data_IF_522200101927
#
_entry.id   IF_522200101927
#
_cell.length_a   1.000
_cell.length_b   1.000
_cell.length_c   1.000
_cell.angle_alpha   90.00
_cell.angle_beta   90.00
_cell.angle_gamma   90.00
#
_symmetry.space_group_name_H-M   'P 1'
#
loop_
_entity.id
_entity.type
_entity.pdbx_description
1 polymer ?
#
# COMPACT_ATOMS: atom_id res chain seq x y z
N UNK A 1 15.17 2.29 10.23
CA UNK A 1 16.95 2.07 9.24
C UNK A 1 16.23 3.17 8.32
N UNK A 2 17.40 3.85 7.95
CA UNK A 2 17.17 4.87 6.61
C UNK A 2 17.24 3.75 5.44
N UNK A 3 16.42 4.23 4.66
CA UNK A 3 16.30 3.80 3.04
C UNK A 3 17.16 4.33 2.39
N UNK A 4 18.16 2.51 2.12
CA UNK A 4 19.58 3.03 1.37
C UNK A 4 19.03 2.81 0.01
N UNK A 5 17.85 2.61 -0.75
CA UNK A 5 17.05 2.11 -1.79
C UNK A 5 17.74 3.52 -2.90
N UNK A 6 18.11 3.14 -3.98
CA UNK A 6 18.48 3.98 -5.26
C UNK A 6 17.31 4.32 -6.02
N UNK A 7 16.22 3.34 -6.07
CA UNK A 7 14.98 3.54 -6.61
C UNK A 7 14.04 4.48 -6.19
N UNK A 8 13.45 5.10 -7.37
CA UNK A 8 11.69 5.99 -6.98
C UNK A 8 10.68 5.05 -6.62
N UNK A 9 10.79 4.71 -5.60
CA UNK A 9 9.77 3.43 -5.24
C UNK A 9 8.67 4.40 -4.65
N UNK A 10 7.42 3.73 -4.80
CA UNK A 10 6.29 3.69 -4.98
C UNK A 10 5.82 4.29 -3.02
N UNK A 11 6.63 3.78 -2.12
CA UNK A 11 6.56 4.81 -0.76
C UNK A 11 7.81 5.88 -1.25
N UNK A 12 8.38 5.55 -1.35
CA UNK A 12 8.91 7.49 -1.62
C UNK A 12 8.06 8.32 -2.70
N UNK A 13 7.08 7.95 -3.47
CA UNK A 13 6.46 8.40 -3.88
C UNK A 13 4.80 9.33 -2.81
N UNK A 14 4.79 8.08 -2.58
CA UNK A 14 3.32 8.52 -0.85
C UNK A 14 4.33 9.61 0.00
N UNK A 15 5.75 9.56 0.75
CA UNK A 15 6.44 10.53 1.06
C UNK A 15 6.64 11.91 0.40
N UNK A 16 7.21 12.08 -0.87
CA UNK A 16 7.07 13.13 -1.35
C UNK A 16 5.28 13.78 -1.75
N UNK A 17 4.97 13.31 -1.80
CA UNK A 17 3.18 13.66 -2.06
C UNK A 17 3.00 14.19 -0.58
N UNK A 18 2.76 13.35 0.18
CA UNK A 18 2.85 14.01 1.85
C UNK A 18 3.30 15.55 1.80
N UNK A 19 4.99 15.39 1.56
CA UNK A 19 5.58 16.60 1.83
C UNK A 19 4.88 17.99 1.06
N UNK A 20 4.98 17.73 -0.28
CA UNK A 20 4.39 18.46 -1.62
C UNK A 20 3.01 19.20 -0.64
N UNK A 21 2.05 18.18 -0.47
CA UNK A 21 0.49 18.74 0.32
C UNK A 21 1.01 19.61 1.17
N UNK A 22 1.75 19.21 2.41
CA UNK A 22 2.18 20.36 3.54
C UNK A 22 3.00 21.87 2.89
N UNK A 23 3.86 21.58 1.79
CA UNK A 23 4.83 22.85 1.81
C UNK A 23 3.21 23.38 0.78
N UNK A 24 2.26 22.89 -0.07
CA UNK A 24 1.08 23.72 -0.54
C UNK A 24 -0.08 24.49 0.50
N UNK A 25 0.37 23.88 1.49
CA UNK A 25 -0.91 24.51 2.48
C UNK A 25 -0.65 25.83 2.99
N UNK A 26 1.00 25.80 3.02
CA UNK A 26 1.81 26.82 3.94
C UNK A 26 1.94 28.19 2.97
N UNK A 27 2.16 27.58 1.93
CA UNK A 27 1.80 28.64 0.28
C UNK A 27 0.66 29.22 0.59
N UNK A 28 -0.37 28.53 0.73
CA UNK A 28 -1.42 29.34 0.13
C UNK A 28 -1.74 30.03 1.71
N UNK A 29 -1.30 29.08 2.78
CA UNK A 29 -1.76 30.20 3.69
C UNK A 29 -1.18 32.26 3.78
N UNK A 30 0.09 31.65 3.25
CA UNK A 30 0.65 32.70 2.89
C UNK A 30 0.39 33.54 1.67
N UNK A 31 -0.57 32.80 0.99
CA UNK A 31 -1.02 33.75 -0.27
C UNK A 31 -0.07 33.72 -1.55
N UNK A 32 0.54 32.76 -1.82
CA UNK A 32 2.00 33.08 -2.42
C UNK A 32 0.90 32.99 -4.17
N UNK A 33 1.38 33.89 -4.97
CA UNK A 33 0.79 33.39 -6.22
C UNK A 33 1.47 31.77 -6.87
N UNK A 34 0.58 31.56 -7.63
CA UNK A 34 0.95 30.07 -8.33
C UNK A 34 2.45 30.07 -9.29
N UNK A 35 2.98 31.09 -9.77
CA UNK A 35 4.63 30.75 -9.79
C UNK A 35 5.32 31.11 -8.84
N UNK A 36 4.82 31.67 -8.18
CA UNK A 36 5.90 31.80 -6.92
C UNK A 36 6.07 30.71 -6.03
N UNK A 37 4.62 30.46 -5.75
CA UNK A 37 4.33 28.81 -5.29
C UNK A 37 5.41 27.79 -5.79
N UNK A 38 5.34 27.21 -7.46
CA UNK A 38 5.89 26.93 -8.15
C UNK A 38 7.19 26.74 -8.03
N UNK A 39 8.07 27.63 -7.82
CA UNK A 39 9.13 28.14 -7.96
C UNK A 39 9.82 27.34 -6.35
N UNK A 40 9.43 27.65 -5.38
CA UNK A 40 9.73 27.57 -3.75
C UNK A 40 9.38 25.98 -3.43
N UNK A 41 8.57 25.53 -4.45
CA UNK A 41 8.32 24.03 -4.01
C UNK A 41 9.21 23.52 -4.67
N UNK A 42 9.34 23.81 -5.81
CA UNK A 42 10.29 23.04 -6.75
C UNK A 42 11.93 23.02 -6.74
N UNK A 43 12.40 24.32 -5.76
CA UNK A 43 13.18 24.49 -5.59
C UNK A 43 13.23 23.61 -4.37
N UNK A 44 12.79 23.40 -2.98
CA UNK A 44 12.86 22.57 -2.16
C UNK A 44 13.20 20.83 -2.65
N UNK A 45 12.11 20.62 -3.70
CA UNK A 45 12.45 18.90 -4.14
C UNK A 45 13.72 19.27 -4.86
N UNK A 46 14.18 20.17 -5.33
CA UNK A 46 15.25 20.24 -6.17
C UNK A 46 16.48 19.93 -4.82
N UNK A 47 16.38 20.86 -3.92
CA UNK A 47 17.50 20.79 -2.62
C UNK A 47 17.28 18.69 -2.72
N UNK A 48 16.39 18.48 -2.19
CA UNK A 48 15.87 17.37 -1.35
C UNK A 48 16.46 16.41 -2.23
N UNK A 49 16.45 16.82 -3.72
CA UNK A 49 16.98 15.20 -4.81
C UNK A 49 18.76 15.49 -4.95
N UNK A 50 19.03 17.26 -5.13
CA UNK A 50 20.43 17.40 -6.10
C UNK A 50 21.53 17.68 -4.62
N UNK A 51 21.32 18.24 -3.72
CA UNK A 51 22.23 18.92 -2.62
C UNK A 51 22.67 17.83 -1.59
N UNK A 52 23.95 17.37 -1.62
CA UNK A 52 24.84 16.74 -1.19
C UNK A 52 24.62 16.93 0.59
N UNK A 53 23.69 18.16 1.14
CA UNK A 53 23.84 18.52 2.49
C UNK A 53 22.12 18.33 2.60
N UNK A 54 21.30 17.28 1.94
CA UNK A 54 20.21 17.03 1.66
C UNK A 54 20.44 15.81 2.41
N UNK A 55 18.95 15.61 3.86
CA UNK A 55 19.01 14.81 4.50
C UNK A 55 17.60 13.84 3.67
N UNK A 56 17.40 13.91 2.66
CA UNK A 56 16.51 13.08 2.34
C UNK A 56 16.64 11.63 1.55
N UNK A 57 15.84 10.81 1.59
CA UNK A 57 16.28 9.62 0.54
C UNK A 57 15.83 9.79 -0.63
N UNK A 58 15.37 10.99 -1.28
CA UNK A 58 15.61 11.45 -2.58
C UNK A 58 16.95 11.48 -2.99
N UNK A 59 17.89 12.16 -2.55
CA UNK A 59 18.89 12.40 -2.71
C UNK A 59 19.83 11.33 -2.74
N UNK A 60 19.94 10.08 -2.46
CA UNK A 60 20.12 8.27 -3.09
C UNK A 60 19.71 8.13 -4.53
N UNK A 61 18.74 8.64 -5.06
CA UNK A 61 18.10 7.97 -6.61
C UNK A 61 19.19 8.26 -7.27
N UNK A 62 19.31 7.71 -7.98
CA UNK A 62 19.76 7.10 -9.65
C UNK A 62 19.38 8.22 -10.05
N UNK A 63 20.19 8.40 -11.33
CA UNK A 63 20.22 9.01 -12.32
C UNK A 63 19.24 9.36 -13.29
N UNK A 64 17.97 7.99 -13.60
CA UNK A 64 17.36 7.74 -14.44
C UNK A 64 15.70 7.64 -13.47
N UNK A 65 16.23 7.88 -11.91
CA UNK A 65 14.72 7.78 -11.24
C UNK A 65 14.38 9.36 -10.04
N UNK A 66 15.68 10.03 -10.40
CA UNK A 66 15.75 11.10 -9.95
C UNK A 66 14.53 12.03 -10.94
N UNK A 67 14.42 11.90 -12.27
CA UNK A 67 13.46 12.54 -13.81
C UNK A 67 12.05 12.10 -13.18
N UNK A 68 11.92 10.74 -12.45
CA UNK A 68 10.54 10.28 -12.03
C UNK A 68 10.14 11.24 -11.04
N UNK A 69 11.01 11.57 -9.79
CA UNK A 69 10.59 12.20 -9.03
C UNK A 69 10.18 13.51 -9.11
N UNK A 70 11.03 14.75 -10.54
CA UNK A 70 10.26 15.92 -10.90
C UNK A 70 9.17 15.69 -11.63
N UNK A 71 9.14 14.42 -12.12
CA UNK A 71 7.55 14.08 -12.98
C UNK A 71 6.60 14.39 -12.20
N UNK A 72 6.61 13.39 -11.19
CA UNK A 72 5.57 13.33 -9.58
C UNK A 72 5.59 14.59 -9.01
N UNK A 73 6.61 15.19 -9.04
CA UNK A 73 6.56 16.33 -8.30
C UNK A 73 5.40 17.35 -9.21
N UNK A 74 6.03 17.30 -10.88
CA UNK A 74 5.14 18.44 -11.38
C UNK A 74 3.11 18.06 -11.45
N UNK A 75 3.47 16.26 -11.58
CA UNK A 75 2.17 15.63 -11.55
C UNK A 75 1.13 16.36 -10.61
N UNK A 76 1.70 16.20 -9.02
CA UNK A 76 1.52 16.43 -8.14
C UNK A 76 1.13 18.05 -8.21
N UNK A 77 1.59 19.13 -8.29
CA UNK A 77 1.63 20.38 -8.63
C UNK A 77 0.10 20.38 -9.40
N UNK A 78 0.05 20.08 -10.56
CA UNK A 78 -1.02 20.28 -11.23
C UNK A 78 -2.28 20.14 -10.67
N UNK A 79 -2.11 18.54 -9.43
CA UNK A 79 -3.25 17.87 -9.28
C UNK A 79 -3.85 19.08 -8.29
N UNK A 80 -3.23 19.85 -7.65
CA UNK A 80 -3.68 20.63 -6.63
C UNK A 80 -4.78 22.06 -6.95
N UNK A 81 -5.38 22.36 -6.23
CA UNK A 81 -6.83 23.90 -6.35
C UNK A 81 -5.87 25.06 -6.45
N UNK A 82 -5.24 25.21 -7.75
CA UNK A 82 -4.56 26.37 -8.04
C UNK A 82 -5.48 27.82 -8.46
N UNK A 83 -6.48 27.44 -7.83
CA UNK A 83 -7.48 28.79 -8.60
C UNK A 83 -7.67 29.10 -9.72
N UNK A 84 -6.93 28.55 -10.76
CA UNK A 84 -7.28 28.33 -12.28
C UNK A 84 -8.29 27.42 -12.79
N UNK A 85 -8.51 27.71 -14.46
CA UNK A 85 -8.95 26.73 -14.94
C UNK A 85 -8.82 25.28 -15.38
N UNK A 86 -9.17 24.54 -15.69
CA UNK A 86 -8.68 23.35 -15.63
C UNK A 86 -7.84 22.83 -17.48
N UNK A 87 -8.38 23.52 -18.04
CA UNK A 87 -7.93 24.19 -19.49
C UNK A 87 -6.47 24.56 -19.16
N UNK A 88 -6.55 26.03 -18.41
CA UNK A 88 -5.23 26.62 -18.29
C UNK A 88 -4.45 25.85 -17.54
N UNK A 89 -4.56 25.06 -16.38
CA UNK A 89 -3.62 23.56 -15.69
C UNK A 89 -3.39 22.25 -16.50
N UNK A 90 -3.94 22.42 -17.49
CA UNK A 90 -2.98 21.66 -18.25
C UNK A 90 -2.06 22.40 -19.26
N UNK A 91 -2.27 23.50 -19.83
CA UNK A 91 -1.53 24.18 -20.77
C UNK A 91 -0.44 25.10 -19.25
N UNK A 92 -0.52 24.93 -18.11
CA UNK A 92 0.18 25.58 -17.39
C UNK A 92 2.13 25.07 -17.48
N UNK A 93 2.61 25.57 -18.00
CA UNK A 93 4.28 25.16 -17.93
C UNK A 93 5.19 26.08 -17.45
N UNK A 94 5.36 25.88 -16.26
CA UNK A 94 6.43 27.24 -15.38
C UNK A 94 7.89 27.08 -16.14
N UNK A 95 8.19 27.83 -15.96
CA UNK A 95 9.92 27.62 -16.12
C UNK A 95 10.83 27.08 -14.90
N UNK A 96 11.26 25.65 -15.32
CA UNK A 96 11.70 25.20 -13.98
C UNK A 96 13.02 26.19 -13.82
N UNK A 97 13.42 26.68 -12.00
CA UNK A 97 14.37 27.09 -11.97
C UNK A 97 15.70 26.50 -12.11
N UNK A 98 16.60 27.03 -12.98
CA UNK A 98 17.86 26.48 -13.25
C UNK A 98 18.40 26.06 -11.65
N UNK A 99 19.11 24.80 -11.22
CA UNK A 99 19.61 24.08 -10.25
C UNK A 99 21.31 25.46 -9.86
N UNK A 100 21.56 26.14 -8.89
CA UNK A 100 22.27 27.07 -8.30
C UNK A 100 22.79 26.49 -7.46
N UNK A 101 24.29 25.26 -6.89
CA UNK A 101 24.74 25.02 -6.12
C UNK A 101 25.22 26.07 -4.79
N UNK A 102 25.23 27.59 -5.55
CA UNK A 102 25.96 28.65 -4.75
C UNK A 102 25.19 29.38 -3.78
N UNK A 103 23.65 28.83 -3.85
CA UNK A 103 22.51 29.76 -2.94
C UNK A 103 22.67 28.71 -2.33
N UNK A 104 22.73 29.20 -0.94
CA UNK A 104 22.12 28.52 0.23
C UNK A 104 20.46 28.29 0.14
N UNK A 105 20.60 27.54 0.48
CA UNK A 105 18.53 26.83 0.44
C UNK A 105 18.40 27.01 2.10
N UNK A 106 17.33 27.97 2.38
CA UNK A 106 17.14 27.77 3.82
C UNK A 106 16.17 26.71 4.59
N UNK A 107 16.46 25.54 4.91
CA UNK A 107 15.27 24.53 5.66
C UNK A 107 14.64 24.78 6.94
N UNK A 108 13.70 25.01 6.45
CA UNK A 108 12.53 25.22 7.75
C UNK A 108 11.66 24.02 7.64
N UNK A 109 10.46 24.16 8.55
CA UNK A 109 9.56 22.83 8.99
C UNK A 109 8.65 22.12 8.06
N UNK A 110 8.23 23.36 6.80
CA UNK A 110 7.64 22.93 5.87
C UNK A 110 7.89 22.73 4.34
N UNK A 111 9.83 22.84 4.20
CA UNK A 111 10.16 22.31 2.94
C UNK A 111 11.37 21.26 3.28
N UNK A 112 11.43 21.09 4.37
CA UNK A 112 12.06 19.75 4.71
C UNK A 112 11.54 18.93 4.58
N UNK A 113 12.07 18.08 3.77
CA UNK A 113 11.72 16.58 2.69
C UNK A 113 12.75 15.74 3.50
N UNK A 114 12.73 15.65 4.70
CA UNK A 114 13.53 14.48 5.68
C UNK A 114 12.69 13.00 6.09
N UNK A 115 12.88 12.12 5.40
CA UNK A 115 11.76 11.18 5.69
C UNK A 115 11.90 9.75 6.82
N UNK A 116 13.37 10.30 7.58
CA UNK A 116 13.22 9.95 8.73
C UNK A 116 12.10 9.67 9.51
N UNK A 117 10.81 10.55 9.87
CA UNK A 117 9.80 10.54 9.97
C UNK A 117 8.48 10.15 9.33
N UNK A 118 8.54 8.36 9.54
CA UNK A 118 7.47 7.85 8.89
C UNK A 118 6.38 8.28 9.86
N UNK A 119 6.44 8.66 11.01
CA UNK A 119 5.09 8.66 11.97
C UNK A 119 4.42 10.07 11.10
N UNK A 120 4.71 10.93 10.19
CA UNK A 120 4.35 12.19 9.81
C UNK A 120 4.23 12.45 8.09
N UNK A 121 3.47 10.86 7.40
CA UNK A 121 2.31 11.39 6.64
C UNK A 121 1.35 11.75 7.09
N UNK A 122 1.27 13.60 7.77
CA UNK A 122 1.17 14.35 8.74
C UNK A 122 -0.60 14.58 8.18
N UNK A 123 -1.77 13.29 8.11
CA UNK A 123 -3.11 13.41 7.92
C UNK A 123 -3.94 15.27 8.54
N UNK A 124 -2.65 15.21 9.33
CA UNK A 124 -3.24 16.49 10.00
C UNK A 124 -3.69 17.33 8.77
N UNK A 125 -2.77 17.70 7.46
CA UNK A 125 -2.65 18.64 6.36
C UNK A 125 -3.68 18.26 5.83
N UNK A 126 -4.18 16.85 5.24
CA UNK A 126 -5.16 16.32 5.01
C UNK A 126 -6.48 17.07 5.14
N UNK A 127 -6.67 17.01 6.91
CA UNK A 127 -7.62 17.45 7.48
C UNK A 127 -7.57 18.82 7.78
N UNK A 128 -6.29 19.90 8.03
CA UNK A 128 -7.10 21.19 7.23
C UNK A 128 -7.29 21.75 5.90
N UNK A 129 -7.37 20.97 5.16
CA UNK A 129 -7.73 21.73 4.02
C UNK A 129 -9.05 20.46 3.76
N UNK A 130 -9.57 19.48 4.61
CA UNK A 130 -11.08 19.40 4.16
C UNK A 130 -11.88 19.10 5.08
N UNK A 131 -11.76 19.47 6.77
CA UNK A 131 -12.69 19.61 7.24
C UNK A 131 -12.50 20.21 8.59
N UNK A 132 -12.95 21.13 8.83
CA UNK A 132 -13.39 21.91 10.27
C UNK A 132 -14.87 21.88 10.78
N UNK A 133 -14.64 20.67 11.99
CA UNK A 133 -16.20 20.16 12.78
C UNK A 133 -15.90 20.05 14.16
N UNK A 134 -16.51 20.90 15.08
CA UNK A 134 -16.24 20.49 16.57
C UNK A 134 -17.30 19.55 16.71
N UNK A 135 -16.95 18.51 18.23
CA UNK A 135 -17.79 18.07 18.69
C UNK A 135 -17.64 17.84 20.26
N UNK A 136 -18.25 18.43 20.78
CA UNK A 136 -18.46 17.99 22.63
C UNK A 136 -18.96 17.09 23.55
N UNK A 137 -18.25 16.71 24.60
CA UNK A 137 -19.35 16.07 25.65
C UNK A 137 -19.39 14.79 25.74
N UNK A 138 -19.24 13.83 26.44
CA UNK A 138 -19.59 14.05 27.70
C UNK A 138 -19.89 12.61 28.59
N UNK A 139 -19.24 11.91 29.46
CA UNK A 139 -19.87 11.82 30.95
C UNK A 139 -20.48 10.21 30.72
N UNK A 140 -19.89 9.42 32.49
CA UNK A 140 -20.39 8.94 33.02
C UNK A 140 -21.78 8.18 32.89
N UNK A 141 -21.89 6.59 33.85
CA UNK A 141 -21.43 6.41 34.80
C UNK A 141 -22.47 5.03 34.92
N UNK A 142 -21.91 3.94 35.52
CA UNK A 142 -22.26 3.10 36.70
C UNK A 142 -23.22 2.68 36.90
N UNK A 143 -23.45 1.30 37.76
CA UNK A 143 -24.57 0.26 38.44
C UNK A 143 -25.34 -0.73 37.73
N UNK A 144 -25.68 -1.79 38.18
CA UNK A 144 -25.65 -2.57 39.23
C UNK A 144 -25.94 -3.98 39.37
N UNK A 145 -25.43 -4.81 39.99
CA UNK A 145 -26.51 -5.53 41.22
C UNK A 145 -27.13 -6.37 40.74
N UNK A 146 -27.33 -7.55 40.91
CA UNK A 146 -27.33 -8.65 42.73
C UNK A 146 -27.79 -9.86 42.53
N UNK A 147 -26.97 -10.84 43.41
CA UNK A 147 -28.28 -11.72 44.01
C UNK A 147 -28.10 -13.14 43.11
N UNK A 148 -28.85 -14.22 44.00
CA UNK A 148 -28.41 -15.08 45.40
C UNK A 148 -29.19 -16.54 45.15
N UNK A 149 -28.29 -17.48 45.84
CA UNK A 149 -29.07 -19.05 46.81
C UNK A 149 -28.96 -19.84 45.36
N UNK A 150 -29.14 -21.28 45.75
CA UNK A 150 -29.13 -21.85 46.67
C UNK A 150 -30.32 -23.15 46.65
N UNK A 151 -29.10 -24.14 47.36
CA UNK A 151 -30.03 -25.84 47.35
C UNK A 151 -29.30 -27.06 46.86
N UNK A 152 -29.29 -28.26 47.84
CA UNK A 152 -29.43 -29.39 47.88
C UNK A 152 -29.04 -30.90 47.15
N UNK A 153 -28.37 -31.19 47.48
CA UNK A 153 -27.87 -32.89 47.57
C UNK A 153 -28.88 -33.68 47.00
N UNK A 154 -28.91 -34.83 46.12
CA UNK A 154 -29.15 -36.10 46.17
C UNK A 154 -28.26 -36.63 45.04
N UNK A 155 -28.33 -38.26 45.42
CA UNK A 155 -27.75 -39.37 44.82
C UNK A 155 -26.80 -39.27 44.06
N UNK A 156 -25.90 -39.90 44.96
CA UNK A 156 -24.35 -39.98 44.25
C UNK A 156 -23.83 -40.80 43.07
N UNK A 157 -25.06 -41.88 42.47
CA UNK A 157 -25.02 -42.65 41.21
C UNK A 157 -25.49 -41.60 39.85
N UNK A 158 -26.65 -41.61 40.24
CA UNK A 158 -27.14 -40.54 38.98
C UNK A 158 -26.78 -39.04 38.73
N UNK A 159 -26.08 -38.54 39.94
CA UNK A 159 -25.31 -36.97 39.90
C UNK A 159 -24.69 -36.95 39.07
N UNK A 160 -23.64 -38.36 39.27
CA UNK A 160 -22.16 -38.49 38.01
C UNK A 160 -22.55 -38.97 36.45
N UNK A 161 -23.82 -39.66 36.53
CA UNK A 161 -24.36 -39.19 34.41
C UNK A 161 -24.81 -38.08 34.53
N UNK A 162 -25.71 -37.69 35.56
CA UNK A 162 -26.23 -36.03 34.95
C UNK A 162 -24.89 -34.85 34.89
N UNK A 163 -23.72 -34.61 35.56
CA UNK A 163 -22.64 -34.07 35.42
C UNK A 163 -21.51 -34.53 34.67
N UNK A 164 -21.82 -35.32 34.35
CA UNK A 164 -21.08 -36.16 32.47
C UNK A 164 -21.89 -35.78 31.43
N UNK A 165 -22.80 -35.66 31.60
CA UNK A 165 -23.64 -35.82 30.67
C UNK A 165 -24.27 -34.13 30.28
N UNK A 166 -24.41 -32.99 31.86
CA UNK A 166 -24.08 -31.89 31.13
C UNK A 166 -22.68 -31.57 30.66
N UNK A 167 -21.68 -31.86 31.19
CA UNK A 167 -20.18 -31.58 30.52
C UNK A 167 -20.10 -31.92 29.19
N UNK A 168 -20.44 -33.24 28.65
CA UNK A 168 -20.41 -33.55 27.34
C UNK A 168 -22.03 -32.13 26.39
N UNK A 169 -22.43 -32.31 27.20
CA UNK A 169 -23.78 -31.04 26.42
C UNK A 169 -22.68 -29.60 26.63
N UNK A 170 -22.14 -29.45 27.40
CA UNK A 170 -21.55 -27.99 27.73
C UNK A 170 -19.96 -28.25 26.67
N UNK A 171 -19.71 -29.12 26.69
CA UNK A 171 -18.46 -29.16 25.37
C UNK A 171 -18.57 -29.26 24.02
N UNK A 172 -20.42 -29.90 23.55
CA UNK A 172 -20.51 -29.40 22.71
C UNK A 172 -21.14 -28.52 22.27
N UNK A 173 -21.13 -27.72 23.29
CA UNK A 173 -22.27 -26.52 22.78
C UNK A 173 -20.94 -25.35 22.52
N UNK A 174 -19.76 -25.74 23.50
CA UNK A 174 -18.43 -24.53 23.32
C UNK A 174 -18.10 -24.53 21.56
N UNK A 175 -18.33 -26.24 21.49
CA UNK A 175 -17.72 -26.80 20.04
C UNK A 175 -18.82 -25.82 18.73
N UNK A 176 -19.78 -26.10 19.20
CA UNK A 176 -20.75 -25.33 18.10
C UNK A 176 -20.34 -23.93 18.00
N UNK A 177 -20.35 -23.61 19.06
CA UNK A 177 -20.19 -21.70 19.03
C UNK A 177 -18.62 -21.76 18.56
N UNK A 178 -17.73 -22.45 18.75
CA UNK A 178 -16.52 -22.10 18.18
C UNK A 178 -16.10 -22.71 16.45
N UNK A 179 -16.91 -23.50 16.16
CA UNK A 179 -17.14 -24.03 14.54
C UNK A 179 -18.24 -22.95 13.85
N UNK A 180 -19.44 -22.33 14.50
CA UNK A 180 -20.11 -21.07 13.91
C UNK A 180 -19.12 -19.94 13.71
N UNK A 181 -18.46 -19.82 15.00
CA UNK A 181 -17.79 -18.81 14.59
C UNK A 181 -16.45 -18.71 13.63
N UNK A 182 -15.74 -19.97 13.43
CA UNK A 182 -14.80 -20.42 12.57
C UNK A 182 -15.46 -20.07 10.76
N UNK A 183 -17.04 -20.72 10.90
CA UNK A 183 -17.07 -20.89 9.60
C UNK A 183 -17.73 -19.43 8.94
N UNK A 184 -18.33 -18.53 9.95
CA UNK A 184 -18.76 -17.19 9.88
C UNK A 184 -17.10 -16.34 9.51
N UNK A 185 -16.21 -17.18 10.23
CA UNK A 185 -14.87 -15.92 9.72
C UNK A 185 -14.23 -16.71 8.19
N UNK A 186 -14.76 -17.38 8.22
CA UNK A 186 -14.12 -18.68 7.15
C UNK A 186 -14.99 -17.71 5.61
N UNK A 187 -16.21 -17.34 5.67
CA UNK A 187 -16.88 -17.02 5.29
C UNK A 187 -16.69 -15.87 4.45
N UNK A 188 -16.79 -15.03 5.31
CA UNK A 188 -16.19 -13.73 5.48
C UNK A 188 -14.76 -13.32 4.43
N UNK A 189 -13.93 -14.46 5.05
CA UNK A 189 -12.08 -14.44 4.22
C UNK A 189 -12.14 -14.91 3.03
N UNK A 190 -13.49 -16.14 2.89
CA UNK A 190 -14.09 -16.25 1.43
C UNK A 190 -14.85 -15.36 0.11
N UNK A 191 -15.28 -14.50 1.13
CA UNK A 191 -16.05 -13.35 0.27
C UNK A 191 -14.69 -12.16 -0.21
N UNK A 192 -14.12 -12.02 0.43
CA UNK A 192 -13.30 -11.05 0.74
C UNK A 192 -11.59 -11.60 -0.76
N UNK A 193 -12.29 -13.35 -0.82
CA UNK A 193 -10.86 -13.29 -1.89
C UNK A 193 -11.57 -13.47 -3.20
N UNK A 194 -12.84 -13.77 -2.85
CA UNK A 194 -13.51 -13.48 -4.18
C UNK A 194 -13.58 -12.17 -4.88
N UNK A 195 -13.90 -10.84 -4.00
CA UNK A 195 -13.61 -10.18 -4.45
C UNK A 195 -12.31 -9.86 -5.00
N UNK A 196 -11.20 -9.78 -4.15
CA UNK A 196 -10.37 -10.09 -4.59
C UNK A 196 -9.83 -10.49 -6.13
N UNK A 197 -10.24 -11.52 -6.14
CA UNK A 197 -10.24 -12.83 -7.35
C UNK A 197 -10.53 -11.97 -8.47
N UNK A 198 -12.12 -12.03 -8.43
CA UNK A 198 -12.85 -10.89 -9.83
C UNK A 198 -12.17 -9.26 -9.98
N UNK A 199 -10.80 -9.02 -9.41
CA UNK A 199 -10.94 -7.56 -9.63
C UNK A 199 -9.14 -8.24 -9.82
N UNK A 200 -8.62 -9.23 -9.88
CA UNK A 200 -7.15 -9.73 -10.04
C UNK A 200 -6.48 -9.19 -8.97
N UNK A 201 -6.51 -8.90 -7.63
CA UNK A 201 -6.07 -8.01 -6.43
C UNK A 201 -5.53 -8.89 -5.69
N UNK A 202 -4.64 -10.14 -6.23
CA UNK A 202 -4.07 -11.25 -5.28
C UNK A 202 -4.76 -12.37 -4.58
N UNK A 203 -5.18 -12.92 -6.15
CA UNK A 203 -6.00 -14.31 -5.71
C UNK A 203 -5.20 -15.30 -5.19
N UNK A 204 -3.67 -14.99 -5.15
CA UNK A 204 -3.01 -16.32 -4.44
C UNK A 204 -3.19 -16.56 -3.02
N UNK A 205 -3.54 -15.52 -2.44
CA UNK A 205 -3.93 -15.93 -0.74
C UNK A 205 -5.37 -16.26 -0.50
N UNK A 206 -6.19 -15.89 -1.04
CA UNK A 206 -7.55 -16.91 -1.23
C UNK A 206 -7.45 -18.23 -1.62
N UNK A 207 -6.58 -18.38 -2.97
CA UNK A 207 -6.22 -19.80 -3.18
C UNK A 207 -5.47 -20.86 -1.97
N UNK A 208 -4.82 -20.47 -1.23
CA UNK A 208 -3.73 -20.88 -0.32
C UNK A 208 -4.44 -20.90 1.23
N UNK A 209 -5.25 -20.11 1.33
CA UNK A 209 -6.64 -20.09 2.14
C UNK A 209 -7.27 -21.23 2.23
N UNK A 210 -7.70 -21.34 1.20
CA UNK A 210 -9.01 -22.28 0.95
C UNK A 210 -8.05 -23.71 1.26
N UNK A 211 -7.48 -23.91 0.59
CA UNK A 211 -6.24 -25.06 0.29
C UNK A 211 -5.99 -25.61 1.61
N UNK A 212 -5.25 -24.57 2.72
CA UNK A 212 -4.93 -25.31 4.16
C UNK A 212 -5.94 -25.26 4.77
N UNK A 213 -7.05 -24.19 4.69
CA UNK A 213 -8.54 -24.87 4.98
C UNK A 213 -8.83 -26.30 5.34
N UNK A 214 -9.02 -26.38 3.35
CA UNK A 214 -9.37 -28.17 3.60
C UNK A 214 -8.45 -28.71 3.78
N UNK A 215 -7.46 -28.89 4.62
CA UNK A 215 -6.16 -29.35 4.71
C UNK A 215 -6.45 -29.71 6.07
N UNK A 216 -6.74 -28.69 6.78
CA UNK A 216 -6.51 -28.83 8.49
C UNK A 216 -7.74 -29.56 8.64
N UNK A 217 -9.21 -29.24 8.11
CA UNK A 217 -10.35 -29.57 8.10
C UNK A 217 -10.06 -31.19 8.12
N UNK A 218 -9.70 -31.81 6.92
CA UNK A 218 -9.05 -33.21 6.81
C UNK A 218 -8.47 -33.58 7.80
N UNK A 219 -7.61 -32.86 7.98
CA UNK A 219 -6.34 -33.48 9.24
C UNK A 219 -7.02 -33.49 11.03
N UNK A 220 -7.74 -32.52 11.17
CA UNK A 220 -8.54 -32.76 12.19
C UNK A 220 -9.67 -33.39 12.65
N UNK A 221 -10.10 -33.94 11.00
CA UNK A 221 -11.13 -34.99 10.68
C UNK A 221 -10.48 -36.76 11.09
N UNK A 222 -9.70 -36.55 10.54
CA UNK A 222 -8.25 -37.80 10.56
C UNK A 222 -8.18 -38.30 12.29
N UNK A 223 -7.66 -36.80 12.49
CA UNK A 223 -6.78 -36.82 13.89
C UNK A 223 -8.84 -37.63 14.93
N UNK A 224 -9.53 -37.02 14.57
CA UNK A 224 -10.75 -37.54 15.77
C UNK A 224 -10.83 -38.51 15.66
N UNK A 225 -10.68 -39.00 14.54
CA UNK A 225 -11.84 -40.57 13.93
C UNK A 225 -10.32 -41.20 14.25
N UNK A 226 -9.09 -41.35 14.64
CA UNK A 226 -8.21 -42.07 14.82
C UNK A 226 -7.83 -41.86 16.37
N UNK A 227 -7.38 -40.54 17.16
CA UNK A 227 -7.52 -40.54 18.27
C UNK A 227 -8.31 -40.52 19.56
N UNK A 228 -9.34 -39.03 18.73
CA UNK A 228 -10.74 -38.89 19.29
C UNK A 228 -12.21 -39.97 20.13
N UNK A 229 -11.86 -40.73 18.93
CA UNK A 229 -13.13 -41.33 19.05
C UNK A 229 -13.40 -42.38 20.01
N UNK A 230 -12.22 -43.04 20.44
CA UNK A 230 -11.98 -43.74 21.50
C UNK A 230 -12.39 -42.90 22.69
N UNK A 231 -11.73 -42.02 23.51
CA UNK A 231 -12.20 -41.04 24.10
C UNK A 231 -13.52 -40.51 24.28
N UNK A 232 -14.25 -39.97 23.21
CA UNK A 232 -16.10 -39.49 23.13
C UNK A 232 -16.60 -40.52 23.01
N UNK A 233 -16.44 -42.26 22.54
CA UNK A 233 -17.02 -43.38 22.73
C UNK A 233 -17.14 -43.50 24.19
N UNK A 234 -16.15 -43.46 24.90
CA UNK A 234 -15.94 -43.67 26.58
C UNK A 234 -16.76 -42.58 27.15
N UNK A 235 -16.89 -40.98 26.80
CA UNK A 235 -17.63 -40.41 27.07
C UNK A 235 -19.12 -40.58 26.75
N UNK A 236 -19.64 -40.95 25.55
CA UNK A 236 -20.89 -41.27 25.06
C UNK A 236 -21.64 -41.95 25.96
N UNK A 237 -21.02 -43.48 26.21
CA UNK A 237 -21.19 -44.54 27.45
C UNK A 237 -21.59 -43.91 28.61
N UNK A 238 -20.39 -43.08 28.93
CA UNK A 238 -20.84 -42.58 30.32
C UNK A 238 -21.99 -41.45 30.53
N UNK A 239 -21.90 -40.70 29.90
CA UNK A 239 -23.02 -40.20 29.38
C UNK A 239 -24.71 -40.71 28.78
N UNK A 240 -24.63 -41.79 28.69
CA UNK A 240 -26.19 -42.32 28.28
C UNK A 240 -26.34 -41.66 26.80
N UNK A 241 -25.71 -41.22 26.05
CA UNK A 241 -25.47 -41.36 24.82
C UNK A 241 -25.21 -41.97 23.50
N UNK A 242 -25.78 -42.00 22.30
CA UNK A 242 -25.46 -42.66 21.61
C UNK A 242 -23.62 -42.48 20.90
N UNK A 243 -22.86 -43.45 20.98
CA UNK A 243 -21.53 -43.68 20.53
C UNK A 243 -21.66 -42.94 19.36
N UNK A 244 -21.98 -43.77 18.22
CA UNK A 244 -22.03 -42.82 17.01
C UNK A 244 -22.30 -41.54 16.88
N UNK A 245 -23.08 -41.20 17.09
CA UNK A 245 -23.71 -39.90 17.10
C UNK A 245 -22.90 -38.92 17.62
N UNK A 246 -22.06 -38.97 18.91
CA UNK A 246 -21.27 -38.50 19.57
C UNK A 246 -19.70 -38.29 18.22
N UNK A 247 -19.49 -39.38 18.41
CA UNK A 247 -18.55 -39.45 17.58
C UNK A 247 -18.48 -38.93 15.96
N UNK A 248 -20.19 -38.94 15.20
CA UNK A 248 -19.81 -38.08 13.93
C UNK A 248 -19.80 -36.37 14.29
N UNK A 249 -20.58 -36.42 15.33
CA UNK A 249 -21.41 -34.90 15.46
C UNK A 249 -19.59 -33.86 15.80
N UNK A 250 -18.78 -34.78 16.57
CA UNK A 250 -17.87 -34.41 17.23
C UNK A 250 -16.64 -34.20 15.41
N UNK A 251 -16.46 -35.48 14.84
CA UNK A 251 -15.22 -35.26 13.71
C UNK A 251 -15.74 -33.75 13.28
N UNK A 252 -17.55 -33.64 12.72
CA UNK A 252 -17.82 -32.77 11.82
C UNK A 252 -17.52 -31.26 12.60
N UNK A 253 -17.80 -31.05 13.50
CA UNK A 253 -17.79 -30.09 14.58
C UNK A 253 -15.97 -29.73 14.61
N UNK A 254 -14.77 -30.55 14.84
CA UNK A 254 -13.45 -30.15 14.97
C UNK A 254 -13.15 -30.28 13.38
N UNK A 255 -13.83 -30.81 12.41
CA UNK A 255 -13.74 -30.32 11.14
C UNK A 255 -13.58 -29.03 10.69
N UNK A 256 -14.72 -28.35 11.01
CA UNK A 256 -14.81 -26.86 11.34
C UNK A 256 -13.76 -25.95 11.89
N UNK A 257 -13.85 -26.57 12.81
CA UNK A 257 -13.05 -25.55 13.51
C UNK A 257 -11.62 -26.04 13.27
N UNK A 258 -10.81 -26.79 12.71
CA UNK A 258 -9.43 -26.64 12.13
C UNK A 258 -9.32 -26.40 10.73
N UNK A 259 -10.47 -26.54 10.26
CA UNK A 259 -10.34 -25.86 8.74
C UNK A 259 -10.47 -24.62 8.99
N UNK A 260 -11.41 -23.58 10.11
CA UNK A 260 -11.30 -22.07 10.36
C UNK A 260 -9.64 -21.65 11.06
N UNK A 261 -9.35 -22.83 11.84
CA UNK A 261 -7.73 -22.58 12.23
C UNK A 261 -6.81 -22.57 11.03
N UNK A 262 -6.68 -23.23 9.83
CA UNK A 262 -6.14 -23.47 8.92
C UNK A 262 -6.06 -21.98 8.27
N UNK A 263 -7.60 -21.40 8.14
CA UNK A 263 -7.57 -20.44 7.34
C UNK A 263 -6.84 -18.73 8.18
N UNK A 264 -7.14 -19.07 9.37
CA UNK A 264 -6.77 -18.30 10.35
C UNK A 264 -5.04 -18.03 9.92
N UNK A 265 -4.13 -19.13 10.60
CA UNK A 265 -3.09 -19.50 10.30
C UNK A 265 -2.19 -18.73 8.80
N UNK A 266 -3.06 -19.53 7.70
CA UNK A 266 -2.31 -19.41 6.63
C UNK A 266 -2.67 -17.30 6.58
N UNK A 267 -3.58 -16.72 6.84
CA UNK A 267 -3.57 -15.53 6.86
C UNK A 267 -2.99 -14.45 7.04
N UNK A 268 -2.45 -14.82 8.46
CA UNK A 268 -1.43 -14.51 9.37
C UNK A 268 0.02 -14.76 8.58
N UNK A 269 0.20 -15.57 8.15
CA UNK A 269 1.24 -16.32 6.88
C UNK A 269 1.65 -15.16 6.19
N UNK A 270 0.49 -15.01 5.44
CA UNK A 270 0.67 -14.34 4.24
C UNK A 270 0.84 -12.90 4.51
N UNK A 271 -0.16 -12.54 5.11
CA UNK A 271 -0.17 -10.84 5.97
C UNK A 271 1.32 -10.64 6.21
N UNK A 272 2.20 -11.30 6.63
CA UNK A 272 3.35 -10.84 7.44
C UNK A 272 4.42 -11.55 6.19
N UNK A 273 4.47 -12.35 5.65
CA UNK A 273 4.69 -12.34 3.93
C UNK A 273 5.12 -11.70 3.53
N UNK A 274 3.66 -11.03 2.71
CA UNK A 274 3.60 -10.20 1.73
C UNK A 274 4.13 -8.65 2.12
N UNK A 275 3.69 -8.44 3.40
CA UNK A 275 4.45 -7.19 3.82
C UNK A 275 5.60 -7.18 3.94
N UNK A 276 6.36 -8.00 4.67
CA UNK A 276 7.78 -8.23 4.57
C UNK A 276 8.59 -7.93 2.99
N UNK A 277 7.34 -8.54 2.14
CA UNK A 277 8.74 -8.89 0.86
C UNK A 277 7.78 -7.55 0.09
N UNK A 278 7.52 -6.50 0.30
CA UNK A 278 6.77 -5.38 -0.27
C UNK A 278 6.31 -3.78 0.57
N UNK A 279 7.50 -3.84 1.23
CA UNK A 279 7.74 -2.56 2.57
C UNK A 279 7.50 -1.28 1.69
N UNK A 280 8.07 -1.49 0.57
CA UNK A 280 8.15 -0.17 -0.62
C UNK A 280 6.87 -0.20 -1.23
N UNK A 281 5.97 -0.46 -0.82
CA UNK A 281 4.24 -0.43 -1.52
C UNK A 281 4.12 0.56 -1.03
N UNK A 282 3.21 1.05 -2.41
CA UNK A 282 1.76 2.63 -1.27
C UNK A 282 1.29 1.92 -0.16
N UNK A 283 0.75 0.87 0.40
CA UNK A 283 0.09 0.52 1.30
C UNK A 283 0.88 -0.84 1.61
N UNK A 284 1.57 -0.88 2.64
CA UNK A 284 2.15 -2.30 3.08
C UNK A 284 1.26 -3.18 3.80
N UNK A 285 0.15 -2.82 4.04
CA UNK A 285 -0.79 -3.75 4.47
C UNK A 285 -2.02 -4.60 3.68
N UNK A 286 -1.77 -3.66 2.03
CA UNK A 286 -2.58 -4.39 1.24
C UNK A 286 -1.85 -3.77 0.08
N UNK A 287 -0.87 -4.51 -0.14
CA UNK A 287 0.43 -3.62 -1.46
C UNK A 287 -0.71 -4.37 -2.69
N UNK A 288 -0.68 -5.43 -2.97
CA UNK A 288 -1.43 -6.35 -4.45
C UNK A 288 -2.91 -5.45 -4.45
N UNK A 289 -3.42 -4.54 -3.55
CA UNK A 289 -4.99 -3.33 -4.03
C UNK A 289 -4.33 -2.11 -4.53
N UNK A 290 -3.06 -1.47 -3.68
CA UNK A 290 -2.10 -0.45 -4.00
C UNK A 290 -1.18 -0.24 -4.61
N UNK A 291 -0.95 -1.51 -5.60
CA UNK A 291 0.60 -1.48 -6.75
C UNK A 291 -0.12 -1.01 -8.12
N UNK A 292 0.71 -0.77 -8.62
CA UNK A 292 0.49 -0.65 -10.25
C UNK A 292 1.72 -1.93 -10.63
N UNK A 293 1.80 -2.86 -10.93
CA UNK A 293 2.48 -3.91 -11.61
C UNK A 293 3.33 -3.76 -12.30
N UNK A 294 4.29 -3.91 -13.13
CA UNK A 294 5.45 -3.71 -14.75
C UNK A 294 4.35 -3.63 -15.58
N UNK A 295 3.53 -4.89 -15.91
CA UNK A 295 2.60 -5.68 -16.75
C UNK A 295 1.18 -3.93 -16.84
N UNK A 296 1.30 -3.80 -15.69
CA UNK A 296 -0.35 -2.75 -15.43
C UNK A 296 0.43 -1.55 -16.00
N UNK A 297 1.69 -0.95 -15.14
CA UNK A 297 2.28 0.10 -16.43
C UNK A 297 2.51 0.07 -17.74
N UNK A 298 2.62 -0.78 -18.09
CA UNK A 298 3.26 -1.00 -19.68
C UNK A 298 2.16 -0.84 -20.49
N UNK A 299 0.75 -2.07 -19.93
CA UNK A 299 -1.08 -1.28 -20.15
C UNK A 299 -1.36 -0.41 -20.26
N UNK A 300 -1.26 0.39 -19.10
CA UNK A 300 -1.95 1.89 -18.93
C UNK A 300 -0.76 2.53 -19.70
N UNK A 301 0.17 2.48 -20.05
CA UNK A 301 1.22 3.48 -20.66
C UNK A 301 0.57 3.25 -22.00
N UNK A 302 0.72 1.83 -22.80
CA UNK A 302 0.40 1.52 -24.59
C UNK A 302 -0.63 1.14 -24.79
N UNK A 303 -1.21 0.83 -24.10
CA UNK A 303 -2.36 0.63 -24.31
C UNK A 303 -3.71 1.75 -24.23
N UNK A 304 -3.60 2.59 -22.96
CA UNK A 304 -4.98 3.27 -22.71
C UNK A 304 -4.25 4.31 -22.85
N UNK A 305 -2.89 4.62 -22.98
CA UNK A 305 -2.44 6.27 -23.01
C UNK A 305 -2.35 7.32 -21.85
N UNK A 306 -2.28 7.05 -20.55
CA UNK A 306 -2.13 7.19 -19.51
C UNK A 306 -0.70 7.37 -19.13
N UNK A 307 -0.83 7.73 -18.29
CA UNK A 307 0.69 8.30 -17.31
C UNK A 307 0.82 7.58 -16.21
N UNK A 308 1.37 6.17 -16.09
CA UNK A 308 1.42 5.72 -14.85
C UNK A 308 1.41 6.26 -13.44
N UNK A 309 2.73 7.53 -13.74
CA UNK A 309 3.24 7.91 -12.16
C UNK A 309 1.44 9.28 -11.99
N UNK A 310 0.76 9.95 -12.77
CA UNK A 310 -0.14 10.50 -12.70
C UNK A 310 -1.20 9.03 -11.78
N UNK A 311 -1.75 8.23 -12.60
CA UNK A 311 -2.39 6.86 -11.98
C UNK A 311 -1.89 6.83 -10.46
N UNK A 312 -0.64 6.69 -10.24
CA UNK A 312 0.24 6.24 -9.02
C UNK A 312 -0.25 7.56 -7.88
N UNK A 313 -0.26 8.87 -8.17
CA UNK A 313 -0.36 9.97 -7.27
C UNK A 313 -1.89 9.98 -7.45
N UNK A 314 -2.85 9.56 -7.65
CA UNK A 314 -4.13 9.39 -7.60
C UNK A 314 -4.39 8.13 -6.54
N UNK A 315 -4.27 7.09 -7.14
CA UNK A 315 -4.19 6.08 -6.24
C UNK A 315 -3.57 6.51 -4.41
N UNK A 316 -3.05 7.13 -4.91
CA UNK A 316 -2.57 7.50 -2.82
C UNK A 316 -3.63 8.65 -2.82
N UNK A 317 -4.12 9.24 -3.71
CA UNK A 317 -4.76 10.21 -3.19
C UNK A 317 -6.30 9.88 -2.45
N UNK A 318 -6.53 8.87 -3.54
CA UNK A 318 -8.03 7.67 -3.05
C UNK A 318 -7.82 6.77 -2.12
N UNK A 319 -6.13 6.26 -1.30
CA UNK A 319 -6.32 5.79 -0.17
C UNK A 319 -6.17 6.59 0.70
N UNK A 320 -5.64 7.78 0.64
CA UNK A 320 -5.89 8.57 2.12
C UNK A 320 -7.47 8.87 2.24
N UNK A 321 -7.81 9.36 0.99
CA UNK A 321 -9.74 9.31 1.74
C UNK A 321 -10.58 8.35 2.20
N UNK A 322 -10.46 6.67 1.72
CA UNK A 322 -10.24 5.46 2.21
C UNK A 322 -9.71 5.89 3.88
N UNK A 323 -8.87 6.24 4.22
CA UNK A 323 -8.15 6.11 5.20
C UNK A 323 -9.18 7.07 6.32
N UNK A 324 -9.85 8.32 5.54
CA UNK A 324 -10.76 9.11 6.38
C UNK A 324 -12.05 8.79 6.50
N UNK A 325 -12.45 7.85 5.97
CA UNK A 325 -13.46 7.11 6.36
C UNK A 325 -13.65 5.93 7.41
N UNK A 326 -12.70 4.69 6.87
CA UNK A 326 -12.51 3.58 7.98
C UNK A 326 -11.86 4.08 9.04
N UNK A 327 -10.86 4.92 9.41
CA UNK A 327 -10.23 5.72 10.24
C UNK A 327 -8.55 5.31 9.95
N UNK A 328 -7.89 5.76 10.73
CA UNK A 328 -6.66 5.91 10.52
C UNK A 328 -5.72 4.62 10.94
N UNK A 329 -4.85 4.47 9.29
CA UNK A 329 -3.90 3.19 9.34
C UNK A 329 -5.09 1.41 9.77
N UNK A 330 -6.33 1.56 9.69
CA UNK A 330 -6.72 0.53 10.06
C UNK A 330 -7.10 -0.12 8.44
N UNK A 331 -6.83 -1.69 8.21
CA UNK A 331 -7.12 -2.11 7.19
C UNK A 331 -8.31 -2.02 6.59
N UNK A 332 -8.56 -2.24 5.44
CA UNK A 332 -9.60 -1.64 4.68
C UNK A 332 -10.94 -3.17 5.12
N UNK A 333 -12.16 -2.63 5.64
CA UNK A 333 -12.85 -3.42 6.58
C UNK A 333 -13.36 -4.45 5.17
N UNK A 334 -13.77 -5.66 5.47
CA UNK A 334 -14.08 -6.95 4.93
C UNK A 334 -15.36 -6.55 3.51
N UNK A 335 -15.50 -7.61 2.74
CA UNK A 335 -16.79 -6.91 1.91
C UNK A 335 -17.64 -7.01 2.45
N UNK A 336 -17.97 -7.21 3.75
CA UNK A 336 -19.26 -7.63 4.09
C UNK A 336 -19.24 -6.26 5.62
N UNK A 337 -18.25 -6.01 5.53
CA UNK A 337 -18.22 -4.73 6.74
C UNK A 337 -17.81 -3.66 6.46
N UNK A 338 -17.82 -3.40 5.15
CA UNK A 338 -17.41 -1.72 4.20
C UNK A 338 -18.97 -1.52 3.87
N UNK A 339 -18.76 -0.39 4.50
CA UNK A 339 -19.51 0.72 4.33
C UNK A 339 -19.64 1.54 2.46
N UNK A 340 -20.86 1.97 2.28
CA UNK A 340 -21.15 2.61 0.27
C UNK A 340 -19.69 3.01 0.47
N UNK A 341 -19.88 4.42 1.10
CA UNK A 341 -18.51 5.18 0.54
C UNK A 341 -17.15 4.65 0.48
N UNK A 342 -16.79 3.66 1.24
CA UNK A 342 -14.96 2.74 0.76
C UNK A 342 -15.65 2.26 -0.16
N UNK A 343 -16.54 1.68 -0.43
CA UNK A 343 -17.13 0.92 -1.57
C UNK A 343 -16.97 1.17 -2.99
N UNK A 344 -17.45 2.62 -3.29
CA UNK A 344 -17.58 3.76 -3.91
C UNK A 344 -15.95 4.61 -4.54
N UNK A 345 -15.09 4.79 -3.36
CA UNK A 345 -13.85 4.65 -3.57
C UNK A 345 -12.94 3.79 -3.96
N UNK A 346 -13.07 2.47 -3.45
CA UNK A 346 -12.98 1.05 -4.07
C UNK A 346 -12.71 1.02 -5.80
N UNK A 347 -13.88 1.31 -5.92
CA UNK A 347 -14.56 0.98 -7.39
C UNK A 347 -13.89 2.29 -8.43
N UNK A 348 -13.44 3.21 -7.68
CA UNK A 348 -13.13 4.42 -8.24
C UNK A 348 -11.17 3.89 -8.59
N UNK A 349 -10.76 3.43 -7.45
CA UNK A 349 -9.40 2.75 -7.72
C UNK A 349 -9.51 1.43 -8.52
N UNK A 350 -10.85 0.98 -8.80
CA UNK A 350 -10.66 -0.01 -9.87
C UNK A 350 -10.59 -0.30 -11.30
N UNK A 351 -11.14 0.92 -11.71
CA UNK A 351 -12.02 1.25 -12.44
C UNK A 351 -10.29 2.23 -13.09
N UNK A 352 -9.44 3.10 -12.25
CA UNK A 352 -8.40 4.22 -12.48
C UNK A 352 -7.08 3.06 -12.74
N UNK A 353 -7.06 1.94 -12.15
CA UNK A 353 -6.20 0.77 -12.23
C UNK A 353 -6.31 0.27 -13.70
N UNK A 354 -7.75 -0.08 -13.96
CA UNK A 354 -7.95 -0.94 -15.32
C UNK A 354 -7.53 0.29 -16.49
N UNK A 355 -7.49 1.69 -15.99
CA UNK A 355 -7.44 2.66 -17.43
C UNK A 355 -8.63 3.11 -17.66
N UNK A 356 -10.17 2.94 -17.26
CA UNK A 356 -11.14 3.54 -17.43
C UNK A 356 -11.39 4.90 -17.16
N UNK A 357 -10.80 4.96 -16.36
CA UNK A 357 -11.01 6.74 -15.92
C UNK A 357 -9.85 7.69 -16.22
N UNK A 358 -9.57 8.27 -17.04
CA UNK A 358 -8.47 9.20 -17.25
C UNK A 358 -8.41 10.73 -16.41
N UNK A 359 -9.45 11.07 -15.48
CA UNK A 359 -10.16 12.40 -15.10
C UNK A 359 -10.45 12.03 -13.97
N UNK A 360 -9.57 11.89 -12.38
CA UNK A 360 -10.55 12.08 -11.01
C UNK A 360 -10.26 12.92 -10.48
N UNK A 361 -11.48 13.27 -9.57
CA UNK A 361 -11.49 14.47 -8.60
C UNK A 361 -11.22 13.40 -7.02
N UNK A 362 -10.51 13.84 -6.20
CA UNK A 362 -10.22 13.01 -5.22
C UNK A 362 -10.14 14.34 -4.08
N UNK A 363 -10.92 14.67 -2.65
CA UNK A 363 -10.84 15.31 -1.88
C UNK A 363 -10.31 17.19 -1.68
N UNK A 364 -10.65 17.31 -3.13
CA UNK A 364 -10.21 18.86 -3.85
C UNK A 364 -9.33 18.42 -4.88
N UNK A 365 -8.54 17.57 -5.19
CA UNK A 365 -7.26 17.46 -5.68
C UNK A 365 -8.11 16.94 -7.46
N UNK A 366 -7.64 17.71 -8.18
CA UNK A 366 -7.84 16.88 -9.93
C UNK A 366 -6.98 16.72 -10.26
N UNK A 367 -6.68 15.06 -10.51
CA UNK A 367 -5.84 14.17 -11.33
C UNK A 367 -6.36 14.13 -12.92
N UNK A 368 -5.35 14.40 -13.74
CA UNK A 368 -5.57 14.38 -15.35
C UNK A 368 -4.27 13.10 -15.53
N UNK A 369 -4.90 11.63 -15.50
CA UNK A 369 -4.13 10.63 -15.81
C UNK A 369 -3.33 10.46 -17.70
N UNK A 370 -4.26 11.46 -18.09
CA UNK A 370 -3.33 11.39 -19.78
C UNK A 370 -2.10 11.17 -19.98
N UNK A 371 -1.17 11.14 -20.49
CA UNK A 371 -0.25 11.00 -21.15
C UNK A 371 0.17 12.85 -21.30
N UNK A 372 0.99 13.64 -20.77
CA UNK A 372 0.99 14.99 -21.16
C UNK A 372 1.46 15.09 -22.50
N UNK A 373 1.68 16.31 -23.01
CA UNK A 373 1.83 16.19 -24.66
C UNK A 373 3.34 16.68 -24.44
N UNK A 374 3.96 17.05 -23.26
CA UNK A 374 5.52 17.46 -22.75
C UNK A 374 5.74 17.07 -21.31
N UNK A 375 6.34 15.61 -21.75
CA UNK A 375 7.17 15.74 -20.23
C UNK A 375 8.42 15.71 -20.18
N UNK A 376 8.52 16.98 -19.88
CA UNK A 376 9.69 17.94 -19.83
C UNK A 376 10.74 17.15 -18.74
N UNK A 377 11.97 16.70 -19.07
CA UNK A 377 12.94 16.14 -17.99
C UNK A 377 13.97 17.43 -18.17
N UNK A 378 13.95 18.37 -16.45
CA UNK A 378 15.30 18.99 -17.04
C UNK A 378 16.64 18.89 -17.94
N UNK A 379 17.13 20.11 -18.68
CA UNK A 379 17.81 19.59 -19.15
C UNK A 379 19.18 19.21 -18.32
N UNK A 380 19.36 19.26 -17.21
CA UNK A 380 20.20 18.33 -16.54
C UNK A 380 20.53 16.72 -17.06
N UNK A 381 19.46 16.46 -17.33
CA UNK A 381 19.11 14.90 -17.55
C UNK A 381 19.14 14.37 -18.83
N UNK A 382 19.66 15.17 -19.47
CA UNK A 382 20.12 14.84 -20.72
C UNK A 382 21.20 14.34 -21.05
N UNK A 383 21.72 12.63 -20.93
CA UNK A 383 22.96 11.87 -21.48
C UNK A 383 23.83 13.15 -22.46
N UNK A 384 24.58 13.47 -22.09
CA UNK A 384 25.52 14.05 -22.79
C UNK A 384 25.80 12.86 -24.43
N UNK A 385 24.75 13.94 -25.37
CA UNK A 385 25.29 13.46 -26.61
C UNK A 385 26.70 13.04 -26.84
N UNK A 386 27.71 11.65 -26.62
CA UNK A 386 28.56 11.65 -26.43
C UNK A 386 29.04 12.49 -28.20
N UNK A 387 29.67 13.27 -28.50
CA UNK A 387 29.92 14.17 -29.72
C UNK A 387 30.27 12.86 -30.81
N UNK A 388 29.92 13.00 -32.32
CA UNK A 388 29.98 12.09 -32.69
C UNK A 388 31.66 12.35 -33.62
N UNK A 389 32.42 10.91 -33.00
CA UNK A 389 33.39 10.98 -33.38
C UNK A 389 33.58 11.17 -34.96
N UNK A 390 34.16 12.28 -35.55
CA UNK A 390 34.11 12.78 -36.81
C UNK A 390 36.22 12.22 -36.81
N UNK A 391 36.38 10.87 -36.77
CA UNK A 391 37.85 10.34 -37.29
C UNK A 391 38.34 11.76 -38.27
N UNK A 392 38.57 12.79 -38.01
CA UNK A 392 39.85 13.73 -38.50
C UNK A 392 40.56 12.90 -38.84
N UNK A 393 41.27 12.06 -39.97
CA UNK A 393 42.20 12.23 -40.83
C UNK A 393 42.61 12.59 -41.71
N UNK A 394 43.76 13.35 -41.29
CA UNK A 394 44.88 14.18 -42.02
C UNK A 394 46.10 14.15 -40.60
N UNK A 395 47.14 13.66 -40.71
CA UNK A 395 48.21 13.86 -40.53
C UNK A 395 49.44 15.04 -40.77
N UNK A 396 49.42 15.46 -39.73
CA UNK A 396 51.15 16.40 -40.64
C UNK A 396 52.28 15.43 -40.95
N UNK A 397 52.52 16.10 -42.02
CA UNK A 397 53.89 15.14 -42.76
C UNK A 397 55.10 15.57 -41.72
N UNK A 398 55.90 14.48 -41.52
CA UNK A 398 57.17 15.53 -41.12
C UNK A 398 58.12 15.23 -42.13
N UNK A 399 58.87 16.25 -42.76
CA UNK A 399 59.66 16.50 -43.31
C UNK A 399 60.88 16.13 -42.67
N UNK A 400 61.63 15.09 -43.16
CA UNK A 400 62.78 14.76 -42.35
C UNK A 400 64.22 15.46 -43.60
N UNK A 401 64.71 16.33 -42.92
CA UNK A 401 66.22 17.06 -43.90
C UNK A 401 66.24 16.08 -44.41
N UNK A 402 67.05 16.19 -46.10
CA UNK A 402 67.67 15.12 -46.77
C UNK A 402 69.14 15.53 -47.14
N UNK A 403 69.99 14.59 -46.65
CA UNK A 403 71.35 14.38 -46.50
C UNK A 403 71.95 15.24 -48.40
N UNK A 404 72.86 15.53 -48.66
CA UNK A 404 73.25 15.98 -50.20
C UNK A 404 74.29 14.64 -50.79
N UNK A 405 73.33 14.43 -51.82
CA UNK A 405 73.96 13.52 -52.70
C UNK A 405 75.41 13.79 -53.19
N UNK A 406 76.47 13.00 -53.05
CA UNK A 406 77.74 13.05 -52.97
C UNK A 406 78.49 12.82 -54.53
N UNK A 407 78.23 13.14 -55.58
CA UNK A 407 78.90 13.04 -56.83
C UNK A 407 80.22 12.89 -57.27
N UNK A 408 80.63 11.48 -57.23
CA UNK A 408 82.29 11.51 -57.70
C UNK A 408 82.37 11.23 -59.49
N UNK A 409 82.36 12.38 -59.82
CA UNK A 409 82.82 12.36 -61.48
C UNK A 409 84.15 13.86 -61.37
N UNK A 410 84.87 13.41 -60.80
CA UNK A 410 86.31 14.28 -61.22
C UNK A 410 87.56 13.44 -59.91
N UNK A 411 88.26 12.96 -60.97
CA UNK A 411 89.32 12.26 -60.21
C UNK A 411 89.72 10.69 -59.61
#
# INVERSE_FOLDING_TARGET
MPDLSTKFTDHKLKILYGHLLNHYQNCKDRRLDINTMYAEMYYAVQFAIESDLSTSPLHLLDYSEKAKAYHAFNTIFRALPLGISPQEQRQFNPQMPAYNPKIKYKITTYNNYNSNDSALLNYLLIRSIIHDSHHHHGGSSCFGSSNHHGNSSASNDDMGKLIIALLVIALAAIAAVLAFIALTYMFYEFADSIDRFWYGEGWLKGALMFALSIAFGAGSALLTLNFGAAPLIALAIAAGFNPVGLVITGTVLLSIIGAGIGCFAMSLLYDSGNKSANKEAMDPNDPDRFRLTASDEEYLRDKKHLDPIAVKCAMIALRAEMENVVGKEKAIPSFFSRDNETQQLLTQLRKLRKGELSEVDIGGLHFDCRLPEVVYVPTFYQPVQQPSQYYQTDRPQYTSPSAPAYNPQYM
#
